data_IF_520595872939
#
_entry.id   IF_520595872939
#
_cell.length_a   1.000
_cell.length_b   1.000
_cell.length_c   1.000
_cell.angle_alpha   90.00
_cell.angle_beta   90.00
_cell.angle_gamma   90.00
#
_symmetry.space_group_name_H-M   'P 1'
#
loop_
_entity.id
_entity.type
_entity.pdbx_description
1 polymer ?
#
# COMPACT_ATOMS: atom_id res chain seq x y z
N UNK A 1 -6.73 -17.18 -42.39
CA UNK A 1 -7.35 -17.40 -40.81
C UNK A 1 -5.97 -16.83 -40.17
N UNK A 2 -6.91 -15.65 -39.53
CA UNK A 2 -5.58 -14.93 -38.28
C UNK A 2 -6.27 -15.66 -37.66
N UNK A 3 -5.07 -16.72 -36.37
CA UNK A 3 -5.06 -17.12 -35.51
C UNK A 3 -4.91 -16.58 -34.35
N UNK A 4 -6.34 -15.78 -33.70
CA UNK A 4 -5.93 -15.05 -32.71
C UNK A 4 -5.61 -16.04 -31.24
N UNK A 5 -4.70 -15.75 -30.95
CA UNK A 5 -3.96 -16.78 -29.73
C UNK A 5 -4.24 -15.47 -28.55
N UNK A 6 -5.32 -16.17 -28.02
CA UNK A 6 -5.85 -15.80 -26.48
C UNK A 6 -4.70 -16.23 -25.57
N UNK A 7 -3.78 -15.45 -25.15
CA UNK A 7 -2.38 -15.77 -24.29
C UNK A 7 -3.42 -15.77 -22.85
N UNK A 8 -3.66 -16.67 -22.35
CA UNK A 8 -3.86 -16.59 -20.91
C UNK A 8 -2.71 -15.97 -20.37
N UNK A 9 -2.53 -14.74 -19.70
CA UNK A 9 -1.99 -14.57 -18.85
C UNK A 9 -2.29 -14.83 -17.43
N UNK A 10 -1.32 -15.91 -16.93
CA UNK A 10 -1.15 -17.01 -15.83
C UNK A 10 -1.30 -15.61 -15.06
N UNK A 11 -1.99 -14.91 -13.38
CA UNK A 11 -1.72 -14.22 -12.71
C UNK A 11 -0.08 -14.06 -12.56
N UNK A 12 0.55 -13.38 -13.11
CA UNK A 12 1.95 -12.84 -12.76
C UNK A 12 1.55 -12.14 -10.90
N UNK A 13 1.22 -13.10 -9.92
CA UNK A 13 1.20 -12.70 -8.10
C UNK A 13 2.85 -12.36 -8.22
N UNK A 14 2.55 -10.44 -8.57
CA UNK A 14 3.85 -10.44 -7.58
C UNK A 14 4.60 -11.23 -6.76
N UNK A 15 5.95 -11.23 -6.96
CA UNK A 15 6.39 -12.79 -5.73
C UNK A 15 6.25 -11.70 -4.61
N UNK A 16 5.85 -12.45 -3.55
CA UNK A 16 5.53 -11.95 -2.51
C UNK A 16 6.91 -11.82 -1.64
N UNK A 17 6.88 -10.75 -1.10
CA UNK A 17 8.17 -10.02 -0.56
C UNK A 17 8.45 -10.60 0.56
N UNK A 18 10.03 -11.12 1.15
CA UNK A 18 10.61 -11.49 2.22
C UNK A 18 9.88 -11.41 3.17
N UNK A 19 9.96 -9.63 3.42
CA UNK A 19 8.60 -9.21 5.25
C UNK A 19 7.46 -9.90 5.21
N UNK A 20 6.39 -9.83 3.75
CA UNK A 20 5.66 -11.10 3.80
C UNK A 20 5.85 -12.51 4.24
N UNK A 21 6.67 -13.25 3.40
CA UNK A 21 6.32 -14.72 4.14
C UNK A 21 7.15 -14.66 5.30
N UNK A 22 8.17 -13.80 6.06
CA UNK A 22 8.32 -13.82 7.59
C UNK A 22 7.23 -13.43 8.08
N UNK A 23 6.47 -12.57 8.09
CA UNK A 23 5.18 -12.36 8.80
C UNK A 23 4.24 -13.24 9.17
N UNK A 24 4.30 -14.30 7.45
CA UNK A 24 2.66 -14.88 7.50
C UNK A 24 3.24 -16.41 8.29
N UNK A 25 4.71 -16.52 9.02
CA UNK A 25 5.60 -17.42 9.91
C UNK A 25 4.51 -17.67 10.81
N UNK A 26 3.72 -18.68 11.42
CA UNK A 26 3.12 -18.68 12.58
C UNK A 26 4.38 -19.11 13.74
N UNK A 27 5.45 -19.67 13.41
CA UNK A 27 6.56 -19.79 14.17
C UNK A 27 7.36 -18.38 14.71
N UNK A 28 7.45 -17.11 13.93
CA UNK A 28 8.34 -16.45 14.40
C UNK A 28 6.79 -15.03 14.66
N UNK A 29 6.86 -14.94 15.67
CA UNK A 29 5.97 -13.48 16.02
C UNK A 29 6.96 -12.69 16.22
N UNK A 30 7.21 -12.12 14.78
CA UNK A 30 8.35 -10.49 15.05
C UNK A 30 7.54 -9.22 15.16
N UNK A 31 7.71 -8.78 16.35
CA UNK A 31 7.19 -7.28 16.74
C UNK A 31 6.85 -6.51 15.12
N UNK A 32 8.17 -6.39 14.64
CA UNK A 32 7.99 -5.69 13.03
C UNK A 32 6.87 -5.90 12.44
N UNK A 33 6.02 -6.89 12.43
CA UNK A 33 5.41 -7.63 11.93
C UNK A 33 3.85 -6.92 12.28
N UNK A 34 3.59 -6.23 13.53
CA UNK A 34 2.16 -6.02 14.48
C UNK A 34 1.77 -4.98 14.07
N UNK A 35 0.91 -5.37 12.71
CA UNK A 35 0.36 -3.88 12.16
C UNK A 35 1.56 -2.86 10.86
N UNK A 36 2.39 -4.08 10.46
CA UNK A 36 3.52 -3.26 9.19
C UNK A 36 3.68 -4.46 8.82
N UNK A 37 4.62 -4.48 7.64
CA UNK A 37 5.70 -5.37 7.13
C UNK A 37 7.16 -4.80 7.35
N UNK A 38 8.51 -5.70 7.64
CA UNK A 38 9.63 -5.56 7.82
C UNK A 38 10.38 -4.44 6.66
N UNK A 39 11.14 -3.38 7.00
CA UNK A 39 11.52 -3.17 6.00
C UNK A 39 12.61 -3.96 5.42
N UNK A 40 12.97 -3.81 4.25
CA UNK A 40 14.31 -3.97 3.77
C UNK A 40 15.76 -4.32 4.67
N UNK A 41 15.50 -3.22 5.45
CA UNK A 41 16.91 -2.93 5.90
C UNK A 41 17.20 -3.82 7.40
N UNK A 42 15.96 -4.94 7.20
CA UNK A 42 15.91 -6.67 8.53
C UNK A 42 17.35 -7.11 7.93
N UNK A 43 17.26 -7.19 6.33
CA UNK A 43 18.02 -8.60 5.39
C UNK A 43 19.05 -7.54 4.58
N UNK A 44 18.94 -6.23 4.61
CA UNK A 44 19.50 -5.59 3.61
C UNK A 44 20.35 -4.78 4.30
N UNK A 45 21.58 -3.80 3.73
CA UNK A 45 22.36 -3.06 4.54
C UNK A 45 21.88 -1.73 3.43
N UNK A 46 22.06 -2.29 2.11
CA UNK A 46 21.39 -1.75 1.13
C UNK A 46 21.20 -2.65 0.06
N UNK A 47 19.91 -2.62 -0.36
CA UNK A 47 19.50 -3.89 -1.64
C UNK A 47 20.15 -3.27 -2.69
N UNK A 48 20.68 -4.43 -3.12
CA UNK A 48 20.77 -5.96 -2.99
C UNK A 48 21.59 -6.32 -1.69
N UNK A 49 22.29 -5.54 -1.57
CA UNK A 49 23.78 -6.20 -0.50
C UNK A 49 23.01 -6.19 1.17
N UNK A 50 23.16 -7.60 1.44
CA UNK A 50 23.05 -8.48 2.77
C UNK A 50 23.69 -7.51 3.54
N UNK A 51 22.97 -7.64 4.92
CA UNK A 51 23.82 -7.00 6.25
C UNK A 51 24.28 -8.64 6.82
N UNK A 52 24.58 -8.74 7.90
CA UNK A 52 25.18 -9.93 9.09
C UNK A 52 23.79 -10.98 8.77
N UNK A 53 22.50 -10.13 10.01
CA UNK A 53 21.42 -11.08 9.54
C UNK A 53 20.81 -11.32 8.09
N UNK A 54 21.38 -11.24 7.21
CA UNK A 54 20.99 -11.43 5.82
C UNK A 54 21.60 -12.67 5.10
N UNK A 55 22.80 -12.55 5.37
CA UNK A 55 23.61 -13.64 5.25
C UNK A 55 23.62 -14.80 6.11
N UNK A 56 23.33 -14.92 7.63
CA UNK A 56 22.93 -15.70 8.44
C UNK A 56 21.52 -16.49 7.50
N UNK A 57 20.46 -15.49 7.29
CA UNK A 57 19.35 -16.39 6.44
C UNK A 57 19.80 -16.71 4.93
N UNK A 58 20.80 -16.08 4.52
CA UNK A 58 21.13 -16.48 3.46
C UNK A 58 21.69 -17.85 3.14
N UNK A 59 22.44 -18.53 4.30
CA UNK A 59 23.53 -19.34 4.57
C UNK A 59 22.71 -20.51 4.86
N UNK A 60 21.33 -20.15 5.88
CA UNK A 60 20.24 -21.25 6.37
C UNK A 60 19.22 -21.76 5.01
N UNK A 61 19.27 -20.90 4.05
CA UNK A 61 18.17 -21.13 3.22
C UNK A 61 19.12 -22.31 2.21
N UNK A 62 21.09 -21.48 1.82
CA UNK A 62 21.65 -22.80 1.07
C UNK A 62 21.60 -23.76 2.00
N UNK A 63 21.57 -24.15 3.19
CA UNK A 63 22.42 -25.31 3.61
C UNK A 63 20.86 -26.03 3.76
N UNK A 64 19.04 -25.47 3.06
CA UNK A 64 18.37 -26.55 2.62
C UNK A 64 18.12 -26.94 1.28
N UNK A 65 18.58 -28.09 1.57
CA UNK A 65 19.20 -28.87 -0.04
C UNK A 65 17.84 -28.89 -0.53
N UNK A 66 16.37 -28.38 -0.47
CA UNK A 66 15.44 -28.73 -1.25
C UNK A 66 14.67 -26.96 -1.35
N UNK A 67 15.99 -26.33 -1.05
CA UNK A 67 15.80 -24.56 -1.41
C UNK A 67 16.36 -24.76 -2.77
N UNK A 68 15.23 -23.85 -3.69
CA UNK A 68 16.01 -23.28 -4.95
C UNK A 68 14.91 -22.00 -4.93
N UNK A 69 15.41 -20.72 -5.62
CA UNK A 69 14.72 -19.40 -6.15
C UNK A 69 13.23 -19.41 -6.14
N UNK A 70 12.72 -20.37 -6.35
CA UNK A 70 11.46 -20.36 -7.03
C UNK A 70 10.71 -20.82 -5.99
N UNK A 71 10.96 -21.31 -5.21
CA UNK A 71 10.84 -21.73 -3.49
C UNK A 71 11.00 -20.83 -2.66
N UNK A 72 11.55 -19.71 -2.51
CA UNK A 72 11.82 -18.92 -1.53
C UNK A 72 11.01 -18.94 -0.40
N UNK A 73 9.80 -17.96 -0.57
CA UNK A 73 8.87 -18.14 0.38
C UNK A 73 8.30 -18.91 1.78
N UNK A 74 8.49 -19.76 0.93
CA UNK A 74 8.25 -21.45 1.33
C UNK A 74 8.85 -21.91 2.38
N UNK A 75 10.45 -21.71 2.02
CA UNK A 75 11.39 -22.01 2.81
C UNK A 75 11.88 -20.57 3.87
N UNK A 76 11.54 -19.39 3.81
CA UNK A 76 12.18 -18.60 4.28
C UNK A 76 11.70 -19.14 5.80
N UNK A 77 10.67 -18.95 6.28
CA UNK A 77 10.31 -19.04 7.44
C UNK A 77 11.10 -20.11 8.22
N UNK A 78 11.40 -21.51 7.94
CA UNK A 78 12.50 -22.69 8.51
C UNK A 78 13.83 -21.70 8.36
N UNK A 79 14.06 -20.79 7.82
CA UNK A 79 15.77 -20.68 7.21
C UNK A 79 16.23 -19.99 8.56
N UNK A 80 14.61 -19.16 8.75
CA UNK A 80 14.78 -17.42 9.45
C UNK A 80 15.15 -18.40 10.81
N UNK A 81 13.91 -19.38 11.28
CA UNK A 81 14.19 -20.58 12.75
C UNK A 81 15.32 -20.73 12.73
N UNK A 82 15.95 -21.51 11.77
CA UNK A 82 17.34 -21.89 11.54
C UNK A 82 18.53 -20.75 12.13
N UNK A 83 18.37 -19.91 11.47
CA UNK A 83 19.25 -18.59 12.11
C UNK A 83 19.32 -18.01 13.36
N UNK A 84 18.03 -18.56 13.73
CA UNK A 84 16.84 -17.79 15.14
C UNK A 84 18.60 -17.82 16.14
N UNK A 85 19.42 -18.74 16.29
CA UNK A 85 20.01 -19.13 16.80
C UNK A 85 21.41 -18.60 17.36
N UNK A 86 21.79 -17.83 15.77
CA UNK A 86 22.98 -17.26 15.83
C UNK A 86 22.57 -15.63 16.49
N UNK A 87 24.23 -14.86 16.57
CA UNK A 87 24.15 -13.63 17.02
C UNK A 87 24.58 -12.73 16.06
N UNK A 88 23.64 -12.12 14.96
CA UNK A 88 24.77 -11.51 13.87
C UNK A 88 25.32 -10.93 14.09
N UNK A 89 25.60 -9.68 14.62
CA UNK A 89 25.81 -8.60 15.11
C UNK A 89 26.75 -8.90 16.47
N UNK A 90 26.94 -9.64 17.33
CA UNK A 90 27.44 -10.07 18.32
C UNK A 90 27.18 -9.23 19.69
N UNK A 91 26.09 -8.62 19.98
CA UNK A 91 25.50 -7.85 20.91
C UNK A 91 25.13 -8.80 22.00
N UNK A 92 24.76 -9.89 21.80
CA UNK A 92 24.74 -10.84 22.93
C UNK A 92 23.30 -11.62 22.91
N UNK A 93 22.35 -11.14 22.10
CA UNK A 93 21.04 -11.53 21.96
C UNK A 93 20.98 -12.53 20.44
N UNK A 94 20.09 -13.31 20.32
CA UNK A 94 19.89 -14.22 19.30
C UNK A 94 19.24 -13.32 18.28
N UNK A 95 19.40 -13.73 16.79
CA UNK A 95 18.33 -12.76 15.86
C UNK A 95 17.10 -13.52 16.41
N UNK A 96 16.22 -14.60 16.95
CA UNK A 96 14.90 -14.91 17.09
C UNK A 96 15.07 -13.66 18.35
N UNK A 97 15.51 -13.80 19.32
CA UNK A 97 14.99 -12.86 20.59
C UNK A 97 14.80 -11.39 19.72
N UNK A 98 15.39 -10.91 19.60
CA UNK A 98 15.63 -9.88 18.73
C UNK A 98 14.54 -9.82 18.02
N UNK A 99 14.42 -10.49 16.73
CA UNK A 99 12.98 -10.26 15.89
C UNK A 99 11.67 -10.04 17.22
N UNK A 100 11.86 -10.66 18.34
CA UNK A 100 10.56 -11.11 19.00
C UNK A 100 10.29 -9.32 19.96
N UNK A 101 11.61 -9.06 20.13
CA UNK A 101 11.56 -8.20 20.63
C UNK A 101 11.85 -6.69 19.93
N UNK A 102 11.96 -6.90 19.04
CA UNK A 102 12.08 -5.61 17.62
C UNK A 102 12.64 -5.15 17.62
N UNK A 103 14.14 -5.44 17.88
CA UNK A 103 15.36 -5.10 17.54
C UNK A 103 15.88 -5.74 16.33
N UNK A 104 16.82 -5.26 15.67
CA UNK A 104 17.74 -5.36 14.50
C UNK A 104 18.69 -6.53 14.65
N UNK A 105 18.13 -7.57 13.88
CA UNK A 105 19.30 -8.40 14.17
C UNK A 105 20.30 -8.47 13.54
N UNK A 106 20.97 -6.69 13.02
CA UNK A 106 22.46 -6.91 12.06
C UNK A 106 23.46 -5.20 12.63
N UNK A 107 22.31 -4.81 14.04
CA UNK A 107 23.05 -3.59 14.41
C UNK A 107 23.04 -3.65 16.01
N UNK A 108 24.37 -4.16 15.74
CA UNK A 108 24.71 -3.99 17.95
C UNK A 108 24.52 -2.74 18.63
N UNK A 109 23.69 -1.83 17.90
CA UNK A 109 23.43 -0.38 18.82
C UNK A 109 21.82 -0.63 18.87
N UNK A 110 21.03 -1.54 18.73
CA UNK A 110 19.52 -1.53 18.13
C UNK A 110 19.27 -2.66 19.39
N UNK A 111 19.72 -2.41 20.95
CA UNK A 111 19.31 -3.08 22.07
C UNK A 111 18.08 -3.12 22.46
N UNK A 112 17.21 -4.26 22.79
CA UNK A 112 15.64 -4.17 23.47
C UNK A 112 15.93 -3.08 25.03
N UNK A 113 15.37 -2.36 24.85
CA UNK A 113 15.50 -1.81 26.65
C UNK A 113 14.15 -1.70 26.82
N UNK A 114 13.78 -2.84 27.91
CA UNK A 114 12.90 -3.04 28.43
C UNK A 114 12.16 -1.70 28.78
N UNK A 115 10.91 -1.19 28.58
CA UNK A 115 10.34 0.56 28.65
C UNK A 115 10.96 0.13 30.57
N UNK A 116 11.06 1.17 30.94
CA UNK A 116 10.58 1.13 32.69
C UNK A 116 9.21 0.71 33.16
N UNK A 117 9.06 -0.09 34.20
CA UNK A 117 7.60 -0.51 34.53
C UNK A 117 7.10 1.40 34.42
N UNK A 118 5.97 1.40 34.42
CA UNK A 118 5.29 2.75 34.43
C UNK A 118 5.39 3.02 35.24
N UNK A 119 5.89 4.21 35.50
CA UNK A 119 6.00 5.29 37.49
C UNK A 119 5.54 6.53 36.99
N UNK A 120 4.62 6.68 38.45
CA UNK A 120 4.37 8.15 38.32
C UNK A 120 3.84 9.01 39.28
N UNK A 121 3.42 9.59 39.74
CA UNK A 121 3.02 10.04 40.90
C UNK A 121 1.60 10.08 41.08
N UNK A 122 0.85 9.21 41.78
CA UNK A 122 -0.70 9.28 41.99
C UNK A 122 -1.38 10.36 41.16
N UNK A 123 -2.21 10.12 40.08
CA UNK A 123 -2.97 11.17 38.99
C UNK A 123 -4.69 10.93 39.92
N UNK A 124 -5.58 11.55 40.44
CA UNK A 124 -6.71 11.96 40.97
C UNK A 124 -7.73 12.16 39.27
N UNK A 125 -6.87 11.77 37.94
CA UNK A 125 -7.88 11.51 36.87
C UNK A 125 -7.39 10.38 36.01
N UNK A 126 -6.31 10.11 36.32
CA UNK A 126 -5.81 9.08 35.40
C UNK A 126 -5.14 7.80 36.39
N UNK A 127 -5.22 6.46 35.94
CA UNK A 127 -4.53 5.31 36.36
C UNK A 127 -2.94 5.65 35.91
N UNK A 128 -2.05 6.17 36.52
CA UNK A 128 -0.71 6.45 36.15
C UNK A 128 -0.22 4.99 36.59
N UNK A 129 0.64 4.03 35.67
CA UNK A 129 1.32 2.86 36.20
C UNK A 129 0.38 1.82 35.16
N UNK A 130 -0.77 1.75 35.32
CA UNK A 130 -1.67 0.66 35.26
C UNK A 130 -2.92 1.07 33.80
N UNK A 131 -3.40 0.09 33.39
CA UNK A 131 -4.56 0.63 32.55
C UNK A 131 -5.23 1.26 32.92
N UNK A 132 -5.70 2.10 32.31
CA UNK A 132 -6.85 3.46 32.58
C UNK A 132 -7.92 2.49 31.77
N UNK A 133 -8.80 1.93 32.05
CA UNK A 133 -10.41 2.08 31.32
C UNK A 133 -11.03 2.99 31.23
N UNK A 134 -11.08 4.17 31.67
CA UNK A 134 -12.12 5.83 31.30
C UNK A 134 -11.28 6.06 30.22
N UNK A 135 -9.78 6.19 30.61
CA UNK A 135 -9.00 6.09 29.26
C UNK A 135 -9.30 5.90 27.97
N UNK A 136 -8.96 4.56 28.12
CA UNK A 136 -9.55 3.40 26.68
C UNK A 136 -10.75 3.53 26.47
N UNK A 137 -11.91 3.69 26.99
CA UNK A 137 -12.75 4.28 26.94
C UNK A 137 -13.30 5.57 26.25
N UNK A 138 -12.62 6.61 26.50
CA UNK A 138 -12.63 7.27 25.81
C UNK A 138 -11.90 8.14 24.57
N UNK A 139 -10.65 7.15 24.91
CA UNK A 139 -10.15 6.85 23.54
C UNK A 139 -10.70 6.27 22.38
N UNK A 140 -11.22 4.92 22.49
CA UNK A 140 -12.37 4.07 21.57
C UNK A 140 -13.30 5.78 21.04
N UNK A 141 -14.06 6.41 21.80
CA UNK A 141 -15.16 7.18 21.42
C UNK A 141 -14.61 8.30 20.46
N UNK A 142 -13.38 8.77 20.95
CA UNK A 142 -12.60 9.90 20.19
C UNK A 142 -12.46 9.73 19.18
N UNK A 143 -11.22 8.27 19.05
CA UNK A 143 -10.50 8.28 18.14
C UNK A 143 -11.33 7.73 16.75
N UNK A 144 -12.70 6.86 17.07
CA UNK A 144 -13.58 5.99 16.27
C UNK A 144 -15.04 6.75 15.94
N UNK A 145 -15.30 7.14 16.66
CA UNK A 145 -16.90 7.77 17.00
C UNK A 145 -16.43 9.41 16.64
N UNK A 146 -15.67 10.21 17.06
CA UNK A 146 -15.40 11.21 16.50
C UNK A 146 -15.71 12.56 17.60
N UNK A 147 -15.79 12.00 18.76
CA UNK A 147 -16.79 12.68 19.82
C UNK A 147 -16.25 11.79 21.34
N UNK A 148 -15.88 13.10 22.25
CA UNK A 148 -15.64 12.05 24.22
C UNK A 148 -17.11 11.61 24.22
N UNK A 149 -16.88 10.93 25.41
CA UNK A 149 -17.77 10.21 25.83
C UNK A 149 -18.67 11.68 26.80
N UNK A 150 -20.24 11.27 26.80
CA UNK A 150 -20.84 12.00 28.04
C UNK A 150 -20.44 11.69 29.09
N UNK A 151 -20.75 12.24 30.30
CA UNK A 151 -21.21 11.93 31.38
C UNK A 151 -21.49 10.99 31.82
N UNK A 152 -23.05 10.32 31.51
CA UNK A 152 -23.68 9.48 31.81
C UNK A 152 -22.85 8.11 31.02
N UNK A 153 -22.65 8.05 29.98
CA UNK A 153 -21.91 7.14 29.38
C UNK A 153 -21.13 6.53 29.98
N UNK A 154 -19.88 7.83 30.42
CA UNK A 154 -18.95 7.09 31.10
C UNK A 154 -19.29 6.82 32.86
N UNK A 155 -20.03 7.04 33.01
CA UNK A 155 -20.43 6.83 34.37
C UNK A 155 -20.68 5.10 34.52
N UNK A 156 -21.39 5.21 32.91
CA UNK A 156 -22.27 4.01 33.20
C UNK A 156 -21.14 2.47 32.94
N UNK A 157 -20.12 2.96 32.04
CA UNK A 157 -19.35 2.19 31.33
C UNK A 157 -18.40 1.91 32.83
N UNK A 158 -18.24 2.76 33.87
CA UNK A 158 -17.14 2.51 35.04
C UNK A 158 -18.39 1.91 36.33
N UNK A 159 -19.35 1.93 35.70
CA UNK A 159 -20.50 1.20 36.91
C UNK A 159 -20.33 -0.50 36.52
N UNK A 160 -19.96 -0.83 35.35
CA UNK A 160 -20.27 -2.23 35.29
C UNK A 160 -19.14 -3.49 36.08
N UNK A 161 -19.51 -4.13 36.81
CA UNK A 161 -19.21 -5.13 37.55
C UNK A 161 -17.56 -5.78 37.84
N UNK A 162 -17.18 -6.16 36.20
CA UNK A 162 -15.79 -6.50 36.63
C UNK A 162 -15.34 -5.66 35.03
N UNK A 163 -13.85 -6.34 34.70
CA UNK A 163 -12.85 -6.04 34.08
C UNK A 163 -13.04 -6.36 32.33
N UNK A 164 -13.86 -7.88 32.51
CA UNK A 164 -14.61 -8.72 31.48
C UNK A 164 -15.21 -7.94 30.39
N UNK A 165 -16.32 -7.44 31.67
CA UNK A 165 -17.69 -6.74 30.84
C UNK A 165 -17.19 -5.39 30.83
N UNK A 166 -16.04 -5.02 31.40
CA UNK A 166 -15.75 -3.95 30.71
C UNK A 166 -15.16 -3.39 29.59
N UNK A 167 -14.40 -5.18 29.31
CA UNK A 167 -13.43 -4.97 27.83
C UNK A 167 -14.69 -5.13 27.16
N UNK A 168 -15.30 -6.33 27.18
CA UNK A 168 -16.80 -6.10 26.06
C UNK A 168 -17.63 -5.03 25.54
N UNK A 169 -17.84 -4.90 26.81
CA UNK A 169 -18.38 -3.39 26.27
C UNK A 169 -17.41 -2.05 25.41
N UNK A 170 -16.34 -2.03 25.82
CA UNK A 170 -15.33 -1.48 25.11
C UNK A 170 -15.11 -1.91 23.70
N UNK A 171 -15.22 -3.22 23.08
CA UNK A 171 -15.32 -3.31 22.13
C UNK A 171 -16.40 -3.39 21.21
N UNK A 172 -17.53 -3.74 22.20
CA UNK A 172 -18.90 -3.52 21.62
C UNK A 172 -19.13 -1.93 21.29
N UNK A 173 -18.64 -0.85 21.50
CA UNK A 173 -18.57 0.84 21.79
C UNK A 173 -17.53 0.68 20.51
N UNK A 174 -16.59 -0.01 20.46
CA UNK A 174 -15.33 0.25 19.23
C UNK A 174 -16.73 -0.25 17.63
N UNK A 175 -17.30 -1.28 17.71
CA UNK A 175 -17.81 -1.56 17.03
C UNK A 175 -19.12 -0.97 16.35
N UNK A 176 -19.84 -0.43 17.50
CA UNK A 176 -20.40 0.71 17.11
C UNK A 176 -20.26 2.06 16.39
N UNK A 177 -18.56 2.18 16.88
CA UNK A 177 -18.14 3.29 16.40
C UNK A 177 -17.76 3.52 14.69
N UNK A 178 -17.47 1.76 14.46
CA UNK A 178 -16.73 1.43 12.98
C UNK A 178 -17.67 1.31 12.35
N UNK A 179 -19.21 0.85 12.72
CA UNK A 179 -20.10 1.02 11.39
C UNK A 179 -21.31 2.46 12.00
N UNK A 180 -20.35 3.76 12.30
CA UNK A 180 -20.86 4.84 12.42
C UNK A 180 -20.59 5.85 10.92
N UNK A 181 -21.30 6.96 10.57
CA UNK A 181 -21.23 7.63 9.54
C UNK A 181 -19.94 8.53 9.53
N UNK A 182 -19.57 8.81 10.79
CA UNK A 182 -18.22 9.46 11.29
C UNK A 182 -17.47 8.51 10.48
N UNK A 183 -16.59 7.13 10.97
CA UNK A 183 -15.86 6.47 10.99
C UNK A 183 -15.78 6.10 9.67
N UNK A 184 -16.75 6.14 8.58
CA UNK A 184 -16.97 5.80 7.22
C UNK A 184 -16.57 7.00 6.38
N UNK A 185 -17.14 7.85 6.62
CA UNK A 185 -17.07 9.25 5.86
C UNK A 185 -15.62 10.21 6.19
N UNK A 186 -15.27 9.96 7.42
CA UNK A 186 -14.84 10.87 7.68
C UNK A 186 -13.16 10.71 8.39
N UNK A 187 -13.53 9.62 9.26
CA UNK A 187 -12.10 9.14 9.50
C UNK A 187 -11.24 8.32 9.02
N UNK A 188 -12.00 7.22 8.02
CA UNK A 188 -11.03 5.88 7.11
C UNK A 188 -10.43 7.22 6.11
N UNK A 189 -11.84 8.73 5.34
CA UNK A 189 -11.15 9.11 4.53
C UNK A 189 -9.68 9.84 5.14
N UNK A 190 -9.57 10.08 6.05
CA UNK A 190 -8.63 10.75 6.93
C UNK A 190 -6.58 9.71 6.95
N UNK A 191 -7.30 8.41 7.22
CA UNK A 191 -5.70 7.46 6.85
C UNK A 191 -5.65 7.00 5.45
N UNK A 192 -6.62 7.75 4.16
CA UNK A 192 -6.42 7.90 2.67
C UNK A 192 -5.68 9.04 2.09
N UNK A 193 -5.37 10.12 3.29
CA UNK A 193 -5.33 11.38 2.71
C UNK A 193 -3.93 10.92 2.23
N UNK A 194 -2.63 10.24 2.33
CA UNK A 194 -1.23 10.39 2.08
C UNK A 194 -1.02 9.58 0.29
N UNK A 195 -2.27 9.01 0.14
CA UNK A 195 -2.95 8.05 -1.09
C UNK A 195 -3.47 8.58 -1.62
N UNK A 196 -4.23 9.31 -1.63
CA UNK A 196 -5.61 9.64 -2.43
C UNK A 196 -4.68 11.38 -2.47
N UNK A 197 -4.35 12.48 -1.99
CA UNK A 197 -3.94 13.61 -2.01
C UNK A 197 -5.03 14.61 -2.08
N UNK A 198 -5.87 14.67 -1.85
CA UNK A 198 -6.65 16.07 -1.65
C UNK A 198 -6.56 17.45 -2.63
N UNK A 199 -6.61 17.65 -3.80
CA UNK A 199 -6.35 18.74 -3.90
C UNK A 199 -7.73 20.17 -4.10
N UNK A 200 -7.73 20.98 -2.98
CA UNK A 200 -8.93 21.20 -3.20
C UNK A 200 -9.37 22.38 -4.36
N UNK A 201 -8.28 23.25 -4.84
CA UNK A 201 -8.15 23.83 -6.34
C UNK A 201 -8.52 22.90 -7.39
N UNK A 202 -8.79 21.25 -7.28
CA UNK A 202 -9.18 20.52 -8.65
C UNK A 202 -10.13 19.68 -8.29
N UNK A 203 -11.10 19.17 -8.56
CA UNK A 203 -12.54 18.66 -8.07
C UNK A 203 -13.51 18.86 -8.46
N UNK A 204 -14.54 18.29 -8.66
CA UNK A 204 -15.92 18.45 -9.22
C UNK A 204 -16.49 19.92 -8.37
N UNK A 205 -16.20 20.44 -6.91
CA UNK A 205 -16.56 21.64 -6.29
C UNK A 205 -15.25 22.57 -6.43
N UNK A 206 -14.06 22.30 -6.88
CA UNK A 206 -13.13 23.04 -7.53
C UNK A 206 -13.17 23.95 -8.24
N UNK A 207 -12.22 25.09 -8.42
CA UNK A 207 -11.74 25.67 -9.67
C UNK A 207 -11.76 25.14 -10.87
N UNK A 208 -11.02 23.86 -10.74
CA UNK A 208 -10.73 23.22 -11.96
C UNK A 208 -11.27 21.70 -11.81
N UNK A 209 -12.07 21.73 -12.44
CA UNK A 209 -12.77 20.37 -12.45
C UNK A 209 -12.60 18.74 -13.56
N UNK A 210 -10.71 18.69 -13.29
CA UNK A 210 -10.13 17.95 -14.07
C UNK A 210 -10.44 16.54 -13.83
N UNK A 211 -10.99 16.33 -12.05
CA UNK A 211 -11.34 14.66 -11.91
C UNK A 211 -11.81 15.21 -10.96
N UNK A 212 -12.41 14.13 -9.90
CA UNK A 212 -12.66 14.15 -8.24
C UNK A 212 -12.48 12.88 -7.27
N UNK A 213 -11.52 13.70 -6.25
CA UNK A 213 -10.80 12.65 -5.61
C UNK A 213 -12.21 11.85 -4.67
N UNK A 214 -13.12 12.35 -4.39
CA UNK A 214 -14.16 12.23 -3.34
C UNK A 214 -14.48 10.72 -4.26
N UNK A 215 -14.48 9.89 -5.57
CA UNK A 215 -14.85 8.55 -5.54
C UNK A 215 -13.44 8.01 -5.39
N UNK A 216 -12.29 8.00 -4.97
CA UNK A 216 -11.00 7.45 -4.43
C UNK A 216 -11.22 7.28 -2.85
N UNK A 217 -11.94 8.02 -2.29
CA UNK A 217 -12.35 8.17 -0.74
C UNK A 217 -13.65 6.88 -0.55
N UNK A 218 -14.31 7.26 -1.74
CA UNK A 218 -15.63 5.98 -1.71
C UNK A 218 -14.99 4.51 -1.72
N UNK A 219 -14.21 4.70 -2.82
CA UNK A 219 -13.62 3.35 -3.14
C UNK A 219 -12.59 2.58 -1.51
N UNK A 220 -12.31 3.44 -1.41
CA UNK A 220 -11.50 3.45 -0.14
C UNK A 220 -11.99 2.91 1.22
N UNK A 221 -12.73 3.76 1.59
CA UNK A 221 -13.56 3.77 2.60
C UNK A 221 -14.99 2.37 2.49
N UNK A 222 -15.31 1.85 1.23
CA UNK A 222 -15.83 1.09 1.13
C UNK A 222 -15.52 -0.19 1.41
N UNK A 223 -13.82 -0.38 0.70
CA UNK A 223 -13.14 -1.68 0.97
C UNK A 223 -12.56 -1.82 2.25
N UNK A 224 -12.27 -0.55 3.23
CA UNK A 224 -11.43 -0.59 4.50
C UNK A 224 -12.70 -0.64 5.50
N UNK A 225 -13.72 -0.70 5.15
CA UNK A 225 -14.71 -0.77 5.97
C UNK A 225 -15.50 -2.20 6.07
N UNK A 226 -16.40 -2.70 6.99
CA UNK A 226 -16.55 -4.20 6.92
C UNK A 226 -16.22 -5.22 7.09
N UNK A 227 -16.60 -6.31 6.41
CA UNK A 227 -15.39 -7.58 5.97
C UNK A 227 -15.43 -8.08 4.56
N UNK A 228 -14.59 -7.07 3.95
CA UNK A 228 -14.19 -7.06 2.63
C UNK A 228 -12.76 -7.44 2.74
N UNK A 229 -12.72 -7.84 0.77
CA UNK A 229 -11.49 -7.96 0.87
C UNK A 229 -10.51 -6.50 0.69
N UNK A 230 -9.38 -6.42 1.46
CA UNK A 230 -8.80 -5.20 1.48
C UNK A 230 -7.59 -5.20 0.29
N UNK A 231 -7.52 -6.74 -0.54
CA UNK A 231 -6.88 -6.66 -2.29
C UNK A 231 -7.35 -5.63 -3.42
N UNK A 232 -8.93 -5.86 -3.21
CA UNK A 232 -10.31 -4.81 -3.79
C UNK A 232 -9.48 -3.28 -3.65
N UNK A 233 -8.83 -2.59 -2.83
CA UNK A 233 -8.09 -1.36 -3.38
C UNK A 233 -7.08 -1.79 -4.62
N UNK A 234 -6.60 -2.80 -5.05
CA UNK A 234 -5.82 -2.57 -6.26
C UNK A 234 -6.38 -3.64 -7.42
N UNK A 235 -7.83 -4.18 -6.83
CA UNK A 235 -8.10 -5.73 -8.08
C UNK A 235 -9.95 -5.14 -8.27
N UNK A 236 -10.06 -4.21 -7.90
CA UNK A 236 -11.91 -3.49 -8.02
C UNK A 236 -11.93 -3.86 -9.18
N UNK A 237 -12.41 -4.29 -10.17
CA UNK A 237 -13.23 -4.16 -11.84
C UNK A 237 -14.36 -3.15 -11.48
N UNK A 238 -14.68 -2.55 -10.62
CA UNK A 238 -16.54 -1.48 -10.15
C UNK A 238 -15.70 -0.65 -9.27
N UNK A 239 -16.77 0.55 -9.62
CA UNK A 239 -16.69 1.96 -8.63
C UNK A 239 -17.70 1.67 -7.59
N UNK A 240 -17.56 2.54 -6.48
CA UNK A 240 -18.65 2.91 -5.61
C UNK A 240 -19.19 4.17 -5.69
N UNK A 241 -20.61 4.23 -5.79
CA UNK A 241 -21.46 5.29 -6.11
C UNK A 241 -21.34 6.26 -4.77
N UNK A 242 -21.92 7.64 -5.10
CA UNK A 242 -22.34 8.56 -3.80
C UNK A 242 -23.19 7.86 -2.59
N UNK A 243 -23.93 6.81 -2.90
CA UNK A 243 -24.66 6.44 -1.65
C UNK A 243 -23.85 4.85 -1.37
N UNK A 244 -22.54 4.58 -1.27
CA UNK A 244 -21.84 3.70 -1.31
C UNK A 244 -22.46 2.22 -1.65
N UNK A 245 -22.93 2.42 -2.89
CA UNK A 245 -23.04 0.90 -4.07
C UNK A 245 -21.90 0.75 -5.20
N UNK A 246 -21.81 -0.62 -5.22
CA UNK A 246 -21.25 -0.82 -5.96
C UNK A 246 -21.81 -0.49 -7.41
N UNK A 247 -21.31 -0.16 -8.29
CA UNK A 247 -21.19 0.25 -9.67
C UNK A 247 -19.96 -0.40 -10.82
N UNK A 248 -20.82 -1.22 -11.47
CA UNK A 248 -20.12 -2.38 -12.00
C UNK A 248 -20.24 -1.87 -13.31
N UNK A 249 -20.68 -0.26 -13.76
CA UNK A 249 -20.17 0.44 -14.93
C UNK A 249 -19.45 1.45 -15.13
N UNK A 250 -19.82 2.23 -15.92
CA UNK A 250 -18.95 3.87 -15.79
C UNK A 250 -20.25 4.70 -14.95
N UNK A 251 -19.18 5.80 -14.50
CA UNK A 251 -19.85 7.10 -13.84
C UNK A 251 -19.64 7.94 -14.40
N UNK A 252 -21.00 8.71 -15.49
CA UNK A 252 -20.79 9.52 -15.64
C UNK A 252 -20.01 10.66 -15.31
N UNK A 253 -19.50 11.82 -16.12
CA UNK A 253 -19.26 13.27 -15.71
C UNK A 253 -20.83 13.93 -15.05
N UNK A 254 -20.76 14.71 -14.07
CA UNK A 254 -21.73 15.36 -13.63
C UNK A 254 -22.36 16.11 -14.68
N UNK A 255 -23.81 16.27 -15.14
CA UNK A 255 -24.62 16.78 -15.75
C UNK A 255 -23.85 18.70 -16.08
N UNK A 256 -23.61 19.35 -14.99
CA UNK A 256 -23.09 20.37 -14.68
C UNK A 256 -21.68 20.20 -14.59
N UNK A 257 -20.70 19.54 -15.53
CA UNK A 257 -19.57 19.73 -15.26
C UNK A 257 -19.08 20.26 -16.28
N UNK A 258 -18.25 21.38 -16.28
CA UNK A 258 -17.95 22.23 -17.64
C UNK A 258 -16.57 21.46 -18.86
N UNK A 259 -16.31 20.60 -18.12
CA UNK A 259 -14.99 20.10 -19.11
C UNK A 259 -15.45 18.54 -19.19
N UNK A 260 -16.55 18.14 -19.06
CA UNK A 260 -17.34 16.46 -18.99
C UNK A 260 -16.38 15.67 -18.50
N UNK A 261 -16.04 16.10 -17.23
CA UNK A 261 -14.84 15.30 -16.21
C UNK A 261 -15.62 15.24 -15.11
N UNK A 262 -14.77 14.32 -14.03
CA UNK A 262 -15.03 14.01 -12.17
C UNK A 262 -15.94 13.20 -12.46
N UNK A 263 -16.27 12.54 -13.18
CA UNK A 263 -16.98 10.80 -13.32
C UNK A 263 -15.55 9.96 -13.23
N UNK A 264 -16.17 8.68 -13.23
CA UNK A 264 -15.45 7.85 -13.68
C UNK A 264 -15.47 6.76 -14.88
N UNK A 265 -14.87 7.25 -16.10
CA UNK A 265 -15.16 7.17 -17.17
C UNK A 265 -14.41 5.07 -17.91
N UNK A 266 -13.94 4.72 -16.66
CA UNK A 266 -13.43 3.55 -17.13
C UNK A 266 -14.48 2.08 -17.18
N UNK A 267 -14.41 1.28 -18.10
CA UNK A 267 -15.66 0.16 -17.75
C UNK A 267 -14.58 -0.94 -16.88
N UNK A 268 -15.31 -1.76 -16.56
CA UNK A 268 -14.69 -2.59 -15.41
C UNK A 268 -13.49 -3.36 -15.94
N UNK A 269 -13.42 -3.65 -17.47
CA UNK A 269 -12.17 -4.88 -18.28
C UNK A 269 -10.75 -3.76 -17.93
N UNK A 270 -11.03 -2.51 -18.18
CA UNK A 270 -9.52 -1.51 -17.79
C UNK A 270 -9.62 -1.20 -16.42
N UNK A 271 -10.05 -1.37 -15.42
CA UNK A 271 -10.11 -1.07 -14.05
C UNK A 271 -9.27 -2.15 -13.01
N UNK A 272 -8.07 -0.88 -12.15
CA UNK A 272 -7.42 -2.02 -11.49
C UNK A 272 -7.74 -1.18 -10.22
N UNK A 273 -8.35 -1.16 -9.39
CA UNK A 273 -8.76 -0.27 -7.86
C UNK A 273 -8.38 1.39 -8.01
N UNK A 274 -7.92 1.66 -7.04
CA UNK A 274 -7.20 2.57 -6.71
C UNK A 274 -5.93 3.52 -7.91
N UNK A 275 -5.54 2.62 -8.77
CA UNK A 275 -4.83 2.92 -9.99
C UNK A 275 -5.28 3.46 -10.93
N UNK A 276 -6.50 3.33 -11.12
CA UNK A 276 -7.27 3.74 -12.50
C UNK A 276 -8.44 4.28 -12.03
N UNK A 277 -8.61 4.89 -10.76
CA UNK A 277 -9.72 6.30 -10.78
C UNK A 277 -9.15 7.16 -11.63
N UNK A 278 -10.12 8.13 -12.16
CA UNK A 278 -9.66 9.37 -12.77
C UNK A 278 -8.99 10.20 -12.10
N UNK A 279 -8.86 10.15 -10.20
CA UNK A 279 -8.47 10.95 -10.02
C UNK A 279 -6.41 10.64 -9.92
N UNK A 280 -6.19 9.15 -9.66
CA UNK A 280 -5.35 9.15 -9.98
C UNK A 280 -4.58 9.21 -10.74
N UNK A 281 -5.36 8.73 -12.39
CA UNK A 281 -4.88 9.07 -13.51
C UNK A 281 -4.20 10.49 -13.84
N UNK A 282 -5.18 11.34 -13.84
CA UNK A 282 -4.83 12.82 -13.63
C UNK A 282 -3.77 13.16 -12.96
N UNK A 283 -3.42 12.95 -11.71
CA UNK A 283 -2.71 13.21 -10.92
C UNK A 283 -1.27 12.60 -11.15
N UNK A 284 -1.72 11.62 -11.61
CA UNK A 284 0.64 10.59 -11.55
C UNK A 284 0.71 10.76 -13.15
N UNK A 285 -0.30 10.06 -14.02
CA UNK A 285 -0.35 10.25 -15.74
C UNK A 285 0.08 11.32 -15.92
N UNK A 286 -1.00 11.85 -15.92
CA UNK A 286 -0.77 13.21 -16.41
C UNK A 286 -0.55 13.78 -17.90
N UNK A 287 0.17 14.53 -18.20
CA UNK A 287 0.38 13.79 -20.11
C UNK A 287 1.79 12.99 -20.32
N UNK A 288 1.95 12.03 -19.49
CA UNK A 288 3.04 11.41 -20.10
C UNK A 288 3.11 10.14 -20.70
N UNK A 289 3.54 10.44 -21.64
CA UNK A 289 3.61 9.10 -22.84
C UNK A 289 4.09 7.28 -21.71
N UNK A 290 5.17 7.81 -21.05
CA UNK A 290 5.91 6.72 -20.64
C UNK A 290 5.46 7.30 -18.89
N UNK A 291 4.38 6.55 -17.81
CA UNK A 291 4.30 7.53 -17.05
C UNK A 291 5.16 6.50 -15.83
N UNK A 292 5.94 7.01 -15.70
CA UNK A 292 6.59 6.16 -14.68
C UNK A 292 6.92 7.44 -13.44
N UNK A 293 5.92 8.15 -13.20
CA UNK A 293 5.75 8.88 -12.20
C UNK A 293 4.43 7.88 -11.24
N UNK A 294 3.39 7.44 -12.29
CA UNK A 294 2.50 6.41 -11.95
C UNK A 294 2.94 5.40 -11.43
N UNK A 295 4.07 4.74 -11.94
CA UNK A 295 4.45 3.24 -11.53
C UNK A 295 4.97 3.51 -10.13
N UNK A 296 5.89 4.57 -10.09
CA UNK A 296 6.46 4.67 -8.65
C UNK A 296 5.53 5.25 -7.69
N UNK A 297 4.48 6.18 -7.90
CA UNK A 297 3.49 6.38 -6.69
C UNK A 297 2.90 5.20 -6.45
N UNK A 298 2.36 4.26 -7.65
CA UNK A 298 2.14 2.57 -7.19
C UNK A 298 2.34 2.05 -6.06
N UNK A 299 4.23 1.98 -6.20
CA UNK A 299 4.86 1.49 -5.64
C UNK A 299 5.16 2.22 -4.48
N UNK A 300 4.67 3.46 -4.16
CA UNK A 300 5.25 3.88 -2.78
C UNK A 300 3.96 3.91 -1.96
N UNK A 301 2.70 3.81 -2.66
CA UNK A 301 1.85 4.21 -1.80
C UNK A 301 0.78 2.79 -1.53
N UNK A 302 1.27 1.92 -2.36
CA UNK A 302 0.44 0.57 -2.14
C UNK A 302 1.64 -0.50 -1.38
N UNK A 303 2.95 -0.68 -2.16
CA UNK A 303 3.81 -1.65 -1.90
C UNK A 303 4.87 -1.12 -0.41
N UNK A 304 4.32 0.16 -0.29
CA UNK A 304 5.74 0.75 0.73
C UNK A 304 7.29 0.75 0.18
N UNK A 305 7.19 0.64 -0.98
CA UNK A 305 8.45 0.76 -1.49
C UNK A 305 8.86 1.84 -2.45
N UNK A 306 9.95 2.96 -2.06
CA UNK A 306 10.39 3.78 -2.49
C UNK A 306 11.62 3.22 -3.70
N UNK A 307 11.62 3.35 -4.97
CA UNK A 307 12.49 3.12 -6.07
C UNK A 307 13.62 4.20 -6.02
N UNK A 308 13.42 5.59 -5.45
CA UNK A 308 14.13 6.45 -5.47
C UNK A 308 15.18 6.39 -4.33
N UNK A 309 14.77 5.41 -3.25
CA UNK A 309 15.56 4.99 -2.45
C UNK A 309 16.27 3.63 -2.71
N UNK A 310 16.22 2.62 -3.61
CA UNK A 310 16.69 1.67 -4.28
C UNK A 310 15.69 0.46 -4.01
N UNK A 311 14.52 0.77 -3.62
CA UNK A 311 13.57 -0.51 -2.70
C UNK A 311 13.08 -1.23 -3.84
N UNK A 312 12.73 -2.40 -3.86
CA UNK A 312 11.82 -2.69 -5.30
C UNK A 312 12.52 -2.65 -6.97
N UNK A 313 13.65 -2.99 -6.65
CA UNK A 313 14.53 -2.44 -7.83
C UNK A 313 14.76 -3.61 -8.53
N UNK A 314 14.29 -4.32 -9.73
CA UNK A 314 14.21 -5.41 -10.18
C UNK A 314 14.08 -5.59 -11.51
N UNK A 315 15.73 -5.36 -12.24
CA UNK A 315 15.80 -5.27 -13.52
C UNK A 315 15.28 -6.58 -13.93
N UNK A 316 14.26 -6.07 -15.52
CA UNK A 316 13.60 -6.68 -16.49
C UNK A 316 14.83 -7.17 -17.50
N UNK A 317 15.35 -8.61 -17.18
CA UNK A 317 16.21 -8.45 -18.42
C UNK A 317 15.71 -8.63 -20.25
N UNK A 318 16.95 -8.18 -20.98
CA UNK A 318 15.93 -7.85 -22.18
C UNK A 318 15.24 -6.77 -22.47
N UNK A 319 15.03 -6.11 -21.47
CA UNK A 319 14.53 -4.82 -21.80
C UNK A 319 15.37 -3.50 -22.26
N UNK A 320 14.58 -2.33 -23.21
CA UNK A 320 15.46 -1.79 -23.74
C UNK A 320 15.48 -0.83 -23.24
N UNK A 321 16.59 -0.10 -22.70
CA UNK A 321 17.06 1.24 -22.15
C UNK A 321 16.66 2.55 -22.69
N UNK A 322 16.26 3.50 -21.96
CA UNK A 322 15.92 4.49 -23.03
C UNK A 322 14.81 4.53 -23.99
N UNK A 323 13.88 3.92 -24.26
CA UNK A 323 13.03 3.84 -25.22
C UNK A 323 12.19 5.38 -25.79
N UNK A 324 12.40 6.11 -24.45
CA UNK A 324 11.68 7.94 -24.94
C UNK A 324 13.11 8.51 -24.89
N UNK A 325 14.21 7.81 -25.63
CA UNK A 325 15.55 8.81 -25.82
C UNK A 325 15.74 10.19 -24.50
N UNK A 326 15.81 10.01 -23.45
CA UNK A 326 15.78 10.53 -22.54
C UNK A 326 17.14 10.39 -21.90
N UNK A 327 18.21 9.69 -22.24
CA UNK A 327 19.66 9.58 -21.69
C UNK A 327 19.81 8.75 -20.48
N UNK A 328 18.73 7.80 -20.61
CA UNK A 328 18.91 7.10 -19.18
C UNK A 328 19.43 5.76 -18.95
N UNK A 329 20.43 5.89 -20.59
CA UNK A 329 21.09 4.53 -21.27
C UNK A 329 22.54 4.52 -19.67
N UNK A 330 22.99 5.11 -19.61
CA UNK A 330 23.78 5.29 -18.82
C UNK A 330 23.96 4.45 -17.27
N UNK A 331 25.17 3.49 -17.15
CA UNK A 331 24.98 2.15 -16.02
C UNK A 331 24.18 2.73 -14.78
N UNK A 332 24.66 4.10 -14.46
CA UNK A 332 23.79 4.39 -12.83
C UNK A 332 22.44 4.74 -13.24
N UNK A 333 21.73 4.69 -14.24
CA UNK A 333 20.28 4.87 -14.38
C UNK A 333 19.71 3.35 -14.69
N UNK A 334 20.31 2.69 -15.63
CA UNK A 334 19.81 1.83 -16.38
C UNK A 334 19.65 0.82 -15.47
N UNK A 335 19.34 0.51 -14.45
CA UNK A 335 19.58 -0.10 -13.14
C UNK A 335 18.16 -0.13 -12.79
N UNK A 336 17.61 1.43 -12.15
CA UNK A 336 16.38 1.45 -11.61
C UNK A 336 15.48 1.88 -13.43
N UNK A 337 15.90 2.15 -14.47
CA UNK A 337 14.85 2.21 -15.46
C UNK A 337 14.85 0.73 -15.83
N UNK A 338 15.52 0.18 -16.38
CA UNK A 338 14.65 -1.27 -16.19
C UNK A 338 14.12 -2.27 -15.48
N UNK A 339 14.14 -1.89 -14.63
CA UNK A 339 12.56 -2.05 -13.39
C UNK A 339 11.41 -1.10 -13.65
N UNK A 340 11.84 0.54 -13.95
CA UNK A 340 10.65 1.36 -14.02
C UNK A 340 10.10 1.71 -15.32
N UNK A 341 10.58 1.12 -16.02
CA UNK A 341 10.07 1.70 -17.60
C UNK A 341 8.82 0.54 -17.80
N UNK A 342 9.35 -0.83 -17.62
CA UNK A 342 8.14 -1.71 -17.77
C UNK A 342 7.24 -1.56 -17.09
N UNK A 343 7.29 -1.01 -15.72
CA UNK A 343 5.68 -0.84 -14.69
C UNK A 343 5.43 0.19 -15.60
N UNK A 344 6.02 1.14 -16.22
CA UNK A 344 5.26 2.28 -16.68
C UNK A 344 4.10 1.66 -17.65
N UNK A 345 4.57 0.36 -18.69
CA UNK A 345 3.53 0.21 -19.89
C UNK A 345 2.36 -0.30 -19.22
N UNK A 346 2.53 -0.66 -17.87
CA UNK A 346 0.63 -1.01 -17.69
C UNK A 346 0.33 0.14 -18.06
N UNK A 347 0.30 1.31 -17.63
CA UNK A 347 -0.48 2.83 -17.46
C UNK A 347 -0.33 3.71 -18.93
N UNK A 348 0.33 3.45 -19.58
CA UNK A 348 0.44 3.89 -20.99
C UNK A 348 -0.55 4.60 -21.87
N UNK A 349 -1.24 3.02 -22.08
CA UNK A 349 -2.68 3.21 -22.58
C UNK A 349 -3.73 4.41 -21.64
N UNK A 350 -3.43 4.63 -20.56
CA UNK A 350 -4.64 5.64 -20.00
C UNK A 350 -4.29 7.00 -19.66
N UNK A 351 -5.45 7.98 -20.40
CA UNK A 351 -5.04 9.10 -20.42
C UNK A 351 -4.76 9.65 -18.90
N UNK A 352 -4.21 10.42 -18.75
CA UNK A 352 -3.86 11.19 -17.37
C UNK A 352 -5.17 12.58 -17.82
N UNK A 353 -4.47 13.36 -18.20
CA UNK A 353 -5.47 14.55 -18.49
C UNK A 353 -5.60 15.23 -20.41
N UNK A 354 -6.80 14.76 -20.45
CA UNK A 354 -6.98 15.05 -21.86
C UNK A 354 -6.10 14.22 -23.06
N UNK A 355 -5.94 14.75 -24.41
CA UNK A 355 -4.98 14.87 -25.56
C UNK A 355 -3.74 15.80 -25.42
N UNK A 356 -2.71 15.50 -25.35
CA UNK A 356 -1.67 16.60 -25.69
C UNK A 356 -1.21 16.83 -27.09
N UNK A 357 -1.64 17.44 -27.49
CA UNK A 357 -0.95 18.36 -29.14
C UNK A 357 -0.27 19.26 -28.83
N UNK A 358 0.78 20.08 -30.42
CA UNK A 358 1.52 21.25 -30.69
C UNK A 358 0.69 22.48 -29.89
N UNK A 359 -0.29 22.15 -29.94
CA UNK A 359 -1.30 23.59 -29.50
C UNK A 359 -1.79 23.83 -28.18
N UNK A 360 -1.40 22.45 -26.80
CA UNK A 360 -1.69 22.01 -26.08
C UNK A 360 -2.66 21.31 -25.81
N UNK A 361 -3.17 20.93 -24.19
CA UNK A 361 -3.93 20.24 -23.78
C UNK A 361 -5.50 20.47 -24.90
N UNK A 362 -6.01 19.28 -25.23
CA UNK A 362 -7.26 19.47 -25.82
C UNK A 362 -8.02 17.96 -25.46
N UNK A 363 -9.30 17.91 -25.83
CA UNK A 363 -9.98 16.45 -25.76
C UNK A 363 -10.23 16.26 -24.07
N UNK A 364 -10.73 17.43 -22.83
CA UNK A 364 -10.19 16.77 -21.55
C UNK A 364 -11.36 15.63 -20.97
N UNK A 365 -12.15 15.49 -22.25
CA UNK A 365 -12.99 14.59 -22.05
C UNK A 365 -12.65 13.09 -21.59
N UNK A 366 -11.48 12.86 -22.34
CA UNK A 366 -10.53 11.82 -22.11
C UNK A 366 -9.73 11.58 -21.13
N UNK A 367 -9.79 12.73 -20.28
CA UNK A 367 -9.25 12.86 -19.01
C UNK A 367 -9.52 11.10 -18.09
N UNK A 368 -8.64 10.63 -17.49
CA UNK A 368 -8.98 8.97 -17.35
C UNK A 368 -9.45 7.75 -17.80
N UNK A 369 -9.84 8.15 -19.36
CA UNK A 369 -9.40 7.35 -20.09
C UNK A 369 -8.75 5.99 -20.79
N UNK A 370 -9.20 5.08 -21.74
CA UNK A 370 -8.31 4.01 -22.12
C UNK A 370 -8.49 4.34 -22.93
N UNK A 371 -7.08 4.30 -23.63
CA UNK A 371 -6.91 4.07 -25.40
C UNK A 371 -5.68 3.18 -25.35
N UNK A 372 -6.05 1.76 -26.01
CA UNK A 372 -5.20 0.56 -26.63
C UNK A 372 -4.57 1.66 -27.85
N UNK A 373 -4.64 2.22 -28.53
CA UNK A 373 -3.59 2.81 -29.59
C UNK A 373 -2.05 3.10 -28.66
N UNK A 374 -2.48 3.83 -27.30
CA UNK A 374 -1.16 4.58 -26.90
C UNK A 374 0.09 3.59 -26.42
N UNK A 375 0.74 3.09 -27.03
CA UNK A 375 1.59 2.39 -26.68
C UNK A 375 2.99 3.41 -27.19
N UNK A 376 3.56 3.92 -26.31
CA UNK A 376 5.28 4.89 -26.88
C UNK A 376 6.45 4.20 -26.63
N UNK A 377 6.28 3.27 -26.41
CA UNK A 377 7.26 1.60 -26.54
C UNK A 377 7.79 1.04 -27.83
N UNK A 378 8.64 0.63 -28.15
CA UNK A 378 9.08 -0.10 -29.28
C UNK A 378 8.60 -1.36 -29.38
N UNK A 379 8.08 -2.09 -30.56
CA UNK A 379 7.58 -3.44 -30.93
C UNK A 379 8.07 -4.75 -29.77
N UNK A 380 9.58 -4.30 -29.10
CA UNK A 380 10.96 -5.45 -29.11
C UNK A 380 10.42 -5.36 -27.59
N UNK A 381 9.64 -4.28 -26.85
CA UNK A 381 9.66 -4.30 -25.23
C UNK A 381 9.06 -5.43 -24.94
N UNK A 382 9.63 -5.75 -23.20
CA UNK A 382 9.67 -6.77 -22.74
C UNK A 382 8.81 -6.46 -20.95
N UNK A 383 7.53 -6.77 -20.90
CA UNK A 383 7.16 -6.63 -20.01
C UNK A 383 7.09 -8.08 -19.10
N UNK A 384 7.59 -8.50 -17.81
CA UNK A 384 7.74 -9.54 -16.91
C UNK A 384 8.44 -10.64 -17.74
N UNK A 385 9.22 -10.09 -18.72
CA UNK A 385 10.11 -11.38 -19.50
C UNK A 385 9.49 -11.64 -20.54
N UNK A 386 8.21 -11.22 -21.09
CA UNK A 386 7.48 -11.53 -22.00
C UNK A 386 7.23 -10.24 -22.84
N UNK A 387 7.64 -10.41 -24.28
CA UNK A 387 7.44 -9.26 -25.09
C UNK A 387 6.02 -8.39 -25.21
N UNK A 388 6.11 -7.56 -25.51
CA UNK A 388 4.75 -6.91 -25.68
C UNK A 388 4.46 -6.08 -26.83
#
# INVERSE_FOLDING_TARGET
MLSLVAGLAAPVAARPTGPRALCASADVDATACHGALPSCTLCHQSPPDLNAYGFAVADALAADGAYTFDNFEARLPAAIIASGDDDSDGDGLSNLEELLLGSLPSDAQSHFVAPPAPTGDANPFFAVGDRDVAFAYRRVLTSFCGRPPTFDERAAFLGLEDDDTRERALHAALDSCLSSSFWRDEALHRLADAKIRPLEAIGFDGLIPLADYAWDYRLFSHVMSGDRDVRDLLLATYHVDASGNVVAGVIPAPADSLLDTGGQPLPPEQRAGMLTTQWFLMIHTMFSALPRTTAAQAYRAYLGMDIARGEGIDPVAGEPTDVDGRGVAEPACAVCHSTLDPLSYAFSPYHGIGRYSTRGVRDLELTGTHDPGRMPWPDDSVLFGASV
#
